data_IF_572846527034
#
_entry.id   IF_572846527034
#
_cell.length_a   1.000
_cell.length_b   1.000
_cell.length_c   1.000
_cell.angle_alpha   90.00
_cell.angle_beta   90.00
_cell.angle_gamma   90.00
#
_symmetry.space_group_name_H-M   'P 1'
#
loop_
_entity.id
_entity.type
_entity.pdbx_description
1 polymer ?
#
# COMPACT_ATOMS: atom_id res chain seq x y z
N UNK A 1 33.62 57.83 -10.39
CA UNK A 1 33.38 57.14 -11.00
C UNK A 1 31.88 56.01 -11.17
N UNK A 2 31.34 55.92 -11.99
CA UNK A 2 30.24 55.30 -11.78
C UNK A 2 30.72 53.71 -12.16
N UNK A 3 30.51 52.85 -11.24
CA UNK A 3 30.57 51.39 -11.15
C UNK A 3 30.22 50.26 -12.34
N UNK A 4 30.58 50.41 -13.48
CA UNK A 4 29.54 49.59 -14.12
C UNK A 4 29.05 48.01 -13.82
N UNK A 5 27.80 47.79 -13.34
CA UNK A 5 27.30 46.31 -13.35
C UNK A 5 27.63 45.79 -14.21
N UNK A 6 28.30 44.32 -14.00
CA UNK A 6 28.97 43.70 -14.92
C UNK A 6 27.55 42.67 -15.29
N UNK A 7 26.75 42.77 -16.12
CA UNK A 7 25.88 42.37 -16.64
C UNK A 7 25.78 40.48 -16.76
N UNK A 8 25.18 40.11 -15.49
CA UNK A 8 25.45 38.45 -15.19
C UNK A 8 24.76 37.80 -16.74
N UNK A 9 26.02 37.18 -17.39
CA UNK A 9 25.76 36.07 -18.44
C UNK A 9 24.16 35.57 -18.32
N UNK A 10 24.09 35.44 -19.44
CA UNK A 10 22.77 34.47 -19.58
C UNK A 10 22.41 33.63 -18.76
N UNK A 11 23.32 32.74 -18.67
CA UNK A 11 23.55 31.64 -18.07
C UNK A 11 23.37 31.61 -16.00
N UNK A 12 24.15 32.42 -15.60
CA UNK A 12 24.41 33.11 -14.53
C UNK A 12 23.03 33.79 -13.68
N UNK A 13 22.48 34.30 -14.63
CA UNK A 13 21.15 34.71 -14.40
C UNK A 13 19.78 33.41 -14.06
N UNK A 14 20.23 32.42 -15.45
CA UNK A 14 19.46 31.80 -15.23
C UNK A 14 19.19 30.71 -13.94
N UNK A 15 20.77 30.52 -13.62
CA UNK A 15 21.23 29.68 -12.20
C UNK A 15 20.17 30.82 -10.95
N UNK A 16 20.81 32.00 -11.07
CA UNK A 16 20.27 32.53 -9.73
C UNK A 16 18.57 32.25 -9.61
N UNK A 17 17.79 32.41 -10.90
CA UNK A 17 16.48 32.58 -11.12
C UNK A 17 16.16 30.81 -10.63
N UNK A 18 16.44 29.68 -10.97
CA UNK A 18 16.72 28.13 -10.84
C UNK A 18 16.86 28.48 -9.28
N UNK A 19 17.68 28.96 -8.58
CA UNK A 19 18.33 28.57 -6.88
C UNK A 19 17.03 29.45 -6.32
N UNK A 20 16.85 30.76 -6.49
CA UNK A 20 15.71 31.60 -6.23
C UNK A 20 14.10 30.30 -6.37
N UNK A 21 14.13 29.91 -7.29
CA UNK A 21 12.95 29.20 -7.29
C UNK A 21 12.90 27.97 -6.69
N UNK A 22 13.87 27.08 -6.55
CA UNK A 22 14.26 26.11 -5.39
C UNK A 22 14.17 26.56 -4.18
N UNK A 23 14.46 27.48 -3.42
CA UNK A 23 14.30 28.43 -2.19
C UNK A 23 12.80 28.58 -2.06
N UNK A 24 12.26 28.84 -3.27
CA UNK A 24 10.93 29.22 -3.06
C UNK A 24 9.76 27.75 -2.56
N UNK A 25 10.42 26.96 -3.39
CA UNK A 25 9.81 25.77 -3.53
C UNK A 25 10.06 24.81 -1.86
N UNK A 26 11.15 25.20 -1.53
CA UNK A 26 11.81 24.54 -0.25
C UNK A 26 10.68 25.37 0.73
N UNK A 27 10.51 26.70 0.68
CA UNK A 27 10.09 27.06 1.95
C UNK A 27 8.59 26.89 1.62
N UNK A 28 8.40 27.12 0.34
CA UNK A 28 6.59 26.45 0.30
C UNK A 28 6.11 25.04 1.27
N UNK A 29 6.95 24.13 0.94
CA UNK A 29 6.70 22.98 1.16
C UNK A 29 7.25 22.87 2.96
N UNK A 30 7.62 23.56 3.60
CA UNK A 30 8.12 24.22 5.18
C UNK A 30 6.70 24.73 5.44
N UNK A 31 6.35 25.54 4.88
CA UNK A 31 5.48 26.18 5.65
C UNK A 31 4.16 25.97 5.24
N UNK A 32 3.97 25.20 4.00
CA UNK A 32 2.16 24.42 4.01
C UNK A 32 1.70 23.47 4.00
N UNK A 33 3.46 22.08 3.93
CA UNK A 33 3.01 20.82 3.83
C UNK A 33 1.87 20.32 3.30
N UNK A 34 1.73 20.98 2.26
CA UNK A 34 1.12 20.70 0.83
C UNK A 34 2.36 20.44 0.14
N UNK A 35 2.16 19.67 -1.01
CA UNK A 35 3.22 19.99 -2.23
C UNK A 35 4.09 18.80 -1.75
N UNK A 36 4.67 18.12 -1.02
CA UNK A 36 5.44 17.10 -0.78
C UNK A 36 5.95 16.61 -1.94
N UNK A 37 7.45 16.89 -2.15
CA UNK A 37 8.34 16.59 -3.24
C UNK A 37 8.31 14.84 -3.23
N UNK A 38 8.24 14.54 -2.28
CA UNK A 38 8.67 12.63 -2.05
C UNK A 38 8.06 12.07 -1.44
N UNK A 39 7.70 11.01 -1.84
CA UNK A 39 7.18 10.28 -1.72
C UNK A 39 7.15 9.67 -0.24
N UNK A 40 8.59 9.39 0.09
CA UNK A 40 8.93 9.25 1.46
C UNK A 40 8.63 10.22 2.81
N UNK A 41 7.95 11.83 2.09
CA UNK A 41 8.28 12.81 3.08
C UNK A 41 6.96 12.44 3.57
N UNK A 42 5.79 11.74 2.79
CA UNK A 42 4.23 11.65 2.83
C UNK A 42 4.21 10.17 3.99
N UNK A 43 5.36 9.42 3.84
CA UNK A 43 5.05 8.66 4.64
C UNK A 43 5.95 8.91 6.32
N UNK A 44 6.94 9.63 6.04
CA UNK A 44 7.58 10.00 7.49
C UNK A 44 6.36 10.89 8.15
N UNK A 45 5.56 11.53 7.29
CA UNK A 45 4.52 12.52 8.25
C UNK A 45 3.37 11.67 8.19
N UNK A 46 2.62 10.40 8.06
CA UNK A 46 2.16 9.57 8.66
C UNK A 46 2.45 8.39 9.98
N UNK A 47 4.24 8.34 9.70
CA UNK A 47 4.81 7.78 10.93
C UNK A 47 4.58 8.45 12.08
N UNK A 48 4.82 9.86 12.07
CA UNK A 48 4.68 10.97 12.96
C UNK A 48 3.09 10.87 13.84
N UNK A 49 2.37 10.88 12.50
CA UNK A 49 0.53 11.09 12.75
C UNK A 49 0.31 10.02 13.32
N UNK A 50 0.64 8.74 13.44
CA UNK A 50 0.53 7.50 14.23
C UNK A 50 1.40 7.35 15.41
N UNK A 51 2.78 8.32 15.54
CA UNK A 51 3.03 7.72 16.79
C UNK A 51 4.33 6.86 16.78
N UNK A 52 4.73 6.28 15.19
CA UNK A 52 5.07 5.80 15.08
C UNK A 52 6.91 6.26 14.74
N UNK A 53 7.63 5.64 15.97
CA UNK A 53 8.60 6.50 15.73
C UNK A 53 10.10 5.02 15.52
N UNK A 54 11.03 6.10 14.65
CA UNK A 54 12.30 4.55 14.42
C UNK A 54 11.94 3.67 13.33
N UNK A 55 10.86 3.98 12.51
CA UNK A 55 10.20 2.91 11.60
C UNK A 55 11.30 2.77 10.21
N UNK A 56 11.62 2.18 9.55
CA UNK A 56 12.41 1.72 8.39
C UNK A 56 11.85 1.11 7.12
N UNK A 57 12.21 1.48 5.93
CA UNK A 57 11.03 0.98 4.78
C UNK A 57 11.80 -0.76 4.50
N UNK A 58 11.09 -1.13 4.92
CA UNK A 58 11.26 -2.56 4.81
C UNK A 58 10.56 -3.11 3.31
N UNK A 59 9.46 -2.40 2.49
CA UNK A 59 9.49 -2.99 1.24
C UNK A 59 8.44 -1.71 0.71
N UNK A 60 9.23 -1.23 -0.56
CA UNK A 60 8.25 -0.82 -1.60
C UNK A 60 8.04 -1.25 -2.82
N UNK A 61 6.62 -1.21 -3.44
CA UNK A 61 6.18 -1.69 -4.63
C UNK A 61 4.92 -0.59 -5.01
N UNK A 62 5.18 -0.31 -6.20
CA UNK A 62 4.55 0.15 -7.35
C UNK A 62 2.92 -0.45 -7.40
N UNK A 63 2.66 -1.41 -7.85
CA UNK A 63 1.58 -2.58 -7.90
C UNK A 63 1.08 -2.72 -6.59
N UNK A 64 -0.28 -3.20 -7.04
CA UNK A 64 -1.23 -2.51 -7.69
C UNK A 64 -0.96 -1.51 -8.56
N UNK A 65 -1.32 -0.95 -10.07
CA UNK A 65 -1.74 0.42 -10.39
C UNK A 65 -2.39 1.06 -10.53
N UNK A 66 -2.79 1.61 -9.33
CA UNK A 66 -4.00 1.95 -8.44
C UNK A 66 -3.84 3.83 -8.90
N UNK A 67 -4.67 4.49 -8.75
CA UNK A 67 -4.84 5.97 -8.83
C UNK A 67 -4.20 6.48 -10.13
N UNK A 68 -4.69 6.39 -11.20
CA UNK A 68 -4.19 6.80 -12.00
C UNK A 68 -2.48 6.43 -12.64
N UNK A 69 -2.34 4.97 -11.58
CA UNK A 69 -1.05 4.79 -11.88
C UNK A 69 0.28 5.59 -11.13
N UNK A 70 -0.31 6.74 -10.31
CA UNK A 70 0.65 7.15 -9.43
C UNK A 70 0.93 6.81 -7.97
N UNK A 71 0.48 5.84 -7.45
CA UNK A 71 0.95 4.94 -6.43
C UNK A 71 2.05 4.46 -6.22
N UNK A 72 2.08 4.74 -4.73
CA UNK A 72 3.39 4.13 -4.57
C UNK A 72 3.39 3.42 -2.85
N UNK A 73 3.25 2.07 -2.74
CA UNK A 73 2.84 1.78 -1.36
C UNK A 73 4.08 1.12 -0.65
N UNK A 74 4.12 1.50 0.44
CA UNK A 74 5.29 1.15 1.37
C UNK A 74 4.89 0.37 2.82
N UNK A 75 5.70 -0.80 3.17
CA UNK A 75 6.06 -1.36 4.54
C UNK A 75 7.03 -0.60 4.85
N UNK A 76 6.82 -0.22 5.83
CA UNK A 76 7.77 0.55 7.05
C UNK A 76 7.29 -0.36 8.30
N UNK A 77 8.87 -0.26 9.09
CA UNK A 77 8.35 -1.56 10.39
C UNK A 77 9.72 -0.88 11.19
N UNK A 78 9.50 -0.88 12.70
CA UNK A 78 10.42 -0.98 13.58
C UNK A 78 10.27 -2.06 15.09
N UNK A 79 10.53 -2.26 16.02
CA UNK A 79 10.46 -3.74 16.48
C UNK A 79 9.27 -3.66 17.30
N UNK A 80 8.16 -2.76 17.10
CA UNK A 80 7.27 -2.98 17.92
C UNK A 80 5.77 -3.04 16.85
N UNK A 81 6.19 -2.51 15.79
CA UNK A 81 5.08 -2.05 14.78
C UNK A 81 5.09 -2.13 13.17
N UNK A 82 4.81 -2.82 12.67
CA UNK A 82 4.28 -2.38 10.98
C UNK A 82 3.14 -1.72 10.58
N UNK A 83 3.68 -0.17 9.72
CA UNK A 83 2.96 0.18 9.08
C UNK A 83 2.71 0.53 7.79
N UNK A 84 1.85 0.04 7.04
CA UNK A 84 1.34 -0.58 5.62
C UNK A 84 0.37 1.21 4.96
N UNK A 85 1.18 1.98 4.56
CA UNK A 85 0.70 3.01 3.79
C UNK A 85 0.87 3.09 2.30
N UNK A 86 0.37 3.82 1.67
CA UNK A 86 0.70 4.50 0.57
C UNK A 86 1.10 6.42 0.41
N UNK A 87 1.65 6.23 -0.88
CA UNK A 87 1.78 7.68 -1.44
C UNK A 87 1.20 7.56 -2.60
N UNK A 88 0.63 8.80 -3.22
CA UNK A 88 0.26 8.96 -4.48
C UNK A 88 0.08 10.58 -4.93
N UNK A 89 0.58 10.83 -6.03
CA UNK A 89 -0.19 12.10 -6.62
C UNK A 89 -1.31 12.36 -7.10
N UNK A 90 -2.11 13.64 -6.78
CA UNK A 90 -3.17 14.29 -7.08
C UNK A 90 -3.22 15.19 -7.58
N UNK A 91 -3.87 15.78 -8.37
CA UNK A 91 -4.41 17.22 -8.48
C UNK A 91 -5.03 18.37 -7.56
N UNK A 92 -5.00 17.43 -6.42
CA UNK A 92 -5.59 18.12 -5.38
C UNK A 92 -4.33 18.84 -4.39
N UNK A 93 -3.15 17.84 -4.15
CA UNK A 93 -2.01 18.18 -3.21
C UNK A 93 -1.30 18.43 -4.11
N UNK A 94 -1.14 18.79 -5.45
CA UNK A 94 0.08 19.41 -6.15
C UNK A 94 1.43 18.89 -5.65
N UNK A 95 1.45 17.31 -5.52
CA UNK A 95 2.64 16.51 -4.96
C UNK A 95 2.10 15.01 -4.36
N UNK A 96 3.04 14.81 -3.55
CA UNK A 96 2.86 13.45 -2.56
C UNK A 96 1.50 14.09 -1.90
N UNK A 97 0.33 13.36 -1.96
CA UNK A 97 -0.33 12.83 -1.06
C UNK A 97 -0.26 11.74 -0.05
N UNK A 98 -1.00 11.58 0.90
CA UNK A 98 -1.03 10.45 1.64
C UNK A 98 -2.31 9.42 1.54
N UNK A 99 -2.85 8.33 1.38
CA UNK A 99 -3.51 7.62 1.37
C UNK A 99 -4.00 6.44 2.60
N UNK A 100 -4.39 5.53 1.99
CA UNK A 100 -4.78 4.16 3.01
C UNK A 100 -3.26 4.43 3.91
N UNK A 101 -3.80 4.15 5.14
CA UNK A 101 -2.77 3.47 6.39
C UNK A 101 -3.60 3.03 7.06
N UNK A 102 -2.61 1.65 7.83
CA UNK A 102 -2.87 0.73 8.90
C UNK A 102 -1.51 0.26 9.29
N UNK A 103 -2.10 0.46 10.71
CA UNK A 103 -0.75 -0.23 11.83
C UNK A 103 -1.01 -0.85 12.36
N UNK A 104 -0.26 -2.06 12.37
CA UNK A 104 -0.20 -2.88 13.01
C UNK A 104 0.63 -3.16 14.46
N UNK A 105 0.21 -3.56 15.58
CA UNK A 105 0.84 -3.88 16.80
C UNK A 105 1.50 -5.29 16.79
N UNK A 106 2.74 -5.21 16.79
CA UNK A 106 3.24 -6.92 16.86
C UNK A 106 4.67 -6.50 18.53
N UNK A 107 3.99 -5.81 19.71
CA UNK A 107 4.36 -6.16 20.96
C UNK A 107 3.70 -7.22 21.54
N UNK A 108 2.50 -8.01 21.27
CA UNK A 108 2.37 -8.87 21.95
C UNK A 108 3.37 -10.28 21.35
N UNK A 109 3.27 -10.95 22.10
CA UNK A 109 4.44 -12.32 21.76
C UNK A 109 3.42 -13.52 21.20
N UNK A 110 3.59 -13.14 19.75
CA UNK A 110 2.75 -13.91 18.79
C UNK A 110 3.53 -14.81 17.72
N UNK A 111 3.60 -15.78 17.54
CA UNK A 111 4.29 -16.63 16.10
C UNK A 111 4.28 -15.88 14.99
N UNK A 112 3.10 -14.98 14.75
CA UNK A 112 2.70 -14.32 13.20
C UNK A 112 1.78 -13.04 13.54
N UNK A 113 2.48 -12.27 13.02
CA UNK A 113 1.15 -10.74 13.41
C UNK A 113 0.59 -10.93 11.89
N UNK A 114 -0.35 -9.99 11.43
CA UNK A 114 -1.19 -10.00 10.48
C UNK A 114 -2.00 -8.88 10.32
N UNK A 115 -2.46 -8.01 9.06
CA UNK A 115 -3.57 -6.91 8.93
C UNK A 115 -3.39 -7.30 7.83
N UNK A 116 -4.59 -6.75 7.21
CA UNK A 116 -5.15 -6.33 5.93
C UNK A 116 -5.33 -5.02 5.44
N UNK A 117 -5.18 -4.92 4.18
CA UNK A 117 -6.19 -3.45 3.83
C UNK A 117 -6.89 -3.57 2.68
N UNK A 118 -7.89 -3.20 2.67
CA UNK A 118 -9.11 -3.32 1.13
C UNK A 118 -8.69 -1.99 0.56
N UNK A 119 -8.59 -1.91 -1.15
CA UNK A 119 -8.85 -1.06 -1.64
C UNK A 119 -10.36 -0.94 -3.13
N UNK A 120 -10.86 -0.30 -3.12
CA UNK A 120 -12.07 -0.23 -3.48
C UNK A 120 -11.56 0.03 -5.08
N UNK A 121 -11.39 -0.19 -6.51
CA UNK A 121 -11.36 0.21 -7.76
C UNK A 121 -12.87 0.11 -8.46
N UNK A 122 -13.08 1.68 -9.42
CA UNK A 122 -14.61 1.60 -9.88
C UNK A 122 -14.15 0.73 -11.36
N UNK A 123 -14.68 0.03 -11.40
CA UNK A 123 -14.66 -0.81 -12.73
C UNK A 123 -15.49 -0.30 -13.58
N UNK A 124 -16.30 0.51 -13.41
CA UNK A 124 -17.55 1.24 -14.14
C UNK A 124 -18.80 0.94 -13.93
N UNK A 125 -20.22 1.62 -14.83
CA UNK A 125 -21.44 1.41 -14.48
C UNK A 125 -21.63 0.11 -14.99
N UNK A 126 -22.17 -1.10 -13.96
CA UNK A 126 -23.08 -1.74 -14.50
C UNK A 126 -24.34 -1.57 -14.46
N UNK A 127 -24.95 -2.87 -14.85
CA UNK A 127 -26.55 -3.03 -15.64
C UNK A 127 -27.47 -2.38 -14.63
N UNK A 128 -27.01 -2.14 -13.16
CA UNK A 128 -28.10 -0.67 -12.48
C UNK A 128 -27.32 -0.32 -10.92
N UNK A 129 -25.64 -1.07 -11.30
CA UNK A 129 -25.15 -0.03 -9.87
C UNK A 129 -23.66 0.17 -10.38
N UNK A 130 -22.68 1.03 -9.81
CA UNK A 130 -21.51 1.09 -9.95
C UNK A 130 -20.73 -0.03 -9.47
N UNK A 131 -20.00 -0.47 -10.14
CA UNK A 131 -19.46 -2.06 -10.52
C UNK A 131 -18.16 -1.91 -9.41
N UNK A 132 -17.67 -3.01 -8.31
CA UNK A 132 -16.47 -2.42 -7.40
C UNK A 132 -15.23 -3.92 -7.32
N UNK A 133 -14.29 -3.98 -8.22
CA UNK A 133 -13.41 -4.38 -7.31
C UNK A 133 -12.41 -4.69 -6.34
N UNK A 134 -11.79 -5.47 -6.17
CA UNK A 134 -11.25 -5.16 -4.84
C UNK A 134 -9.61 -5.63 -4.60
N UNK A 135 -8.88 -4.61 -4.32
CA UNK A 135 -7.48 -4.83 -4.47
C UNK A 135 -7.52 -5.56 -2.62
N UNK A 136 -6.84 -6.79 -2.22
CA UNK A 136 -6.26 -7.03 -1.02
C UNK A 136 -4.92 -6.52 -1.10
N UNK A 137 -4.45 -6.38 0.61
CA UNK A 137 -3.40 -6.41 0.52
C UNK A 137 -3.31 -7.49 1.87
N UNK A 138 -2.37 -8.04 2.48
CA UNK A 138 -2.02 -8.69 3.38
C UNK A 138 -0.56 -8.23 3.53
N UNK A 139 -0.33 -8.58 4.87
CA UNK A 139 0.63 -7.66 5.75
C UNK A 139 1.09 -7.96 7.11
N UNK A 140 2.01 -8.38 7.58
CA UNK A 140 2.89 -8.96 8.62
C UNK A 140 4.15 -8.95 9.26
N UNK A 141 4.38 -9.49 10.15
CA UNK A 141 5.53 -9.96 10.68
C UNK A 141 5.61 -11.30 11.05
N UNK A 142 6.85 -12.29 10.98
CA UNK A 142 6.95 -13.71 11.48
C UNK A 142 8.27 -13.37 12.76
N UNK A 143 7.56 -13.92 13.44
CA UNK A 143 8.12 -13.96 14.83
C UNK A 143 8.89 -15.12 15.10
N UNK A 144 8.56 -16.46 14.77
CA UNK A 144 8.45 -17.71 15.21
C UNK A 144 9.41 -18.20 13.89
N UNK A 145 10.59 -18.26 14.34
CA UNK A 145 11.54 -19.39 13.58
C UNK A 145 11.48 -20.37 12.65
N UNK A 146 10.05 -21.33 13.28
CA UNK A 146 9.99 -22.56 12.90
C UNK A 146 8.84 -22.08 11.38
N UNK A 147 8.28 -21.09 11.37
CA UNK A 147 7.38 -20.56 10.08
C UNK A 147 8.44 -20.41 9.06
N UNK A 148 8.06 -21.48 7.39
CA UNK A 148 9.01 -21.12 6.19
C UNK A 148 8.48 -20.45 5.62
N UNK A 149 6.80 -20.66 5.33
CA UNK A 149 6.09 -20.24 4.59
C UNK A 149 4.33 -19.71 5.45
N UNK A 150 3.85 -18.30 4.74
CA UNK A 150 2.78 -17.92 5.14
C UNK A 150 1.70 -18.25 4.11
N UNK A 151 0.63 -18.46 4.38
CA UNK A 151 -0.47 -18.50 3.55
C UNK A 151 -1.77 -17.65 4.19
N UNK A 152 -2.93 -17.16 3.22
CA UNK A 152 -3.41 -16.57 3.08
C UNK A 152 -4.52 -17.40 2.91
N UNK A 153 -5.59 -17.61 3.73
CA UNK A 153 -7.25 -18.33 3.33
C UNK A 153 -7.89 -16.84 3.18
N UNK A 154 -8.22 -16.46 1.91
CA UNK A 154 -8.87 -15.59 1.90
C UNK A 154 -10.76 -16.23 1.60
N UNK A 155 -11.53 -15.73 2.00
CA UNK A 155 -13.24 -15.96 2.02
C UNK A 155 -13.50 -15.23 0.48
N UNK A 156 -14.18 -16.39 0.40
CA UNK A 156 -15.10 -15.50 -1.38
C UNK A 156 -16.10 -16.24 -1.30
N UNK A 157 -16.90 -15.87 -2.12
CA UNK A 157 -18.63 -16.70 -2.89
C UNK A 157 -17.72 -18.11 -3.60
N UNK A 158 -18.50 -18.97 -3.22
CA UNK A 158 -18.38 -20.35 -3.68
C UNK A 158 -18.38 -20.42 -5.41
N UNK A 159 -19.07 -19.19 -5.83
CA UNK A 159 -19.81 -18.84 -7.25
C UNK A 159 -18.84 -18.16 -7.80
N UNK A 160 -17.37 -18.03 -7.21
CA UNK A 160 -16.56 -17.25 -7.98
C UNK A 160 -15.32 -17.75 -8.60
N UNK A 161 -15.67 -18.06 -10.02
CA UNK A 161 -14.84 -18.50 -10.95
C UNK A 161 -14.01 -17.90 -11.30
N UNK A 162 -13.20 -17.44 -10.45
CA UNK A 162 -11.67 -16.85 -10.71
C UNK A 162 -10.54 -17.73 -10.66
N UNK A 163 -10.25 -17.77 -11.45
CA UNK A 163 -8.75 -18.39 -12.14
C UNK A 163 -8.54 -19.82 -11.28
N UNK A 164 -9.15 -21.39 -11.90
CA UNK A 164 -9.35 -22.47 -11.46
C UNK A 164 -8.29 -22.56 -10.08
N UNK A 165 -8.70 -22.62 -9.05
CA UNK A 165 -8.32 -22.92 -7.68
C UNK A 165 -9.13 -24.13 -6.97
N UNK A 166 -8.69 -25.51 -7.28
CA UNK A 166 -9.63 -26.39 -6.18
C UNK A 166 -10.51 -26.13 -5.08
N UNK A 167 -10.03 -25.34 -4.17
CA UNK A 167 -10.88 -24.73 -3.32
C UNK A 167 -11.62 -23.52 -3.01
N UNK A 168 -12.22 -23.10 -4.36
CA UNK A 168 -13.12 -22.14 -4.51
C UNK A 168 -14.56 -22.76 -3.91
N UNK A 169 -14.40 -24.23 -5.10
CA UNK A 169 -15.69 -24.98 -4.17
C UNK A 169 -16.19 -25.28 -2.53
N UNK A 170 -15.19 -24.26 -1.79
CA UNK A 170 -15.26 -24.67 -0.08
C UNK A 170 -15.46 -23.04 -0.07
N UNK A 171 -15.29 -21.93 -0.41
CA UNK A 171 -15.69 -21.30 -0.12
C UNK A 171 -14.46 -20.11 0.45
N UNK A 172 -13.29 -20.07 0.09
CA UNK A 172 -11.89 -19.75 0.23
C UNK A 172 -10.90 -19.74 -0.68
N UNK A 173 -10.34 -18.61 -1.01
CA UNK A 173 -8.70 -19.09 -1.86
C UNK A 173 -7.67 -19.02 -0.98
N UNK A 174 -6.76 -19.97 -1.40
CA UNK A 174 -5.86 -19.89 -0.59
C UNK A 174 -4.28 -19.47 -1.42
N UNK A 175 -3.84 -18.75 -0.71
CA UNK A 175 -2.76 -17.47 -1.16
C UNK A 175 -1.65 -17.95 -0.51
N UNK A 176 -0.62 -18.33 -0.97
CA UNK A 176 0.91 -18.51 -0.64
C UNK A 176 1.36 -17.08 -1.07
N UNK A 177 2.24 -16.33 0.42
CA UNK A 177 2.71 -15.17 0.62
C UNK A 177 3.96 -15.07 0.81
N UNK A 178 5.35 -14.82 0.11
CA UNK A 178 6.37 -14.89 0.25
C UNK A 178 6.68 -14.27 1.37
N UNK A 179 7.56 -14.97 2.45
CA UNK A 179 8.24 -14.27 3.44
C UNK A 179 9.44 -13.81 2.72
N UNK A 180 9.78 -12.75 3.35
CA UNK A 180 11.38 -11.74 3.42
C UNK A 180 12.04 -11.34 4.78
N UNK A 181 13.04 -10.79 4.41
CA UNK A 181 14.24 -11.07 6.07
C UNK A 181 14.73 -9.44 5.39
N UNK A 182 14.29 -8.32 6.45
CA UNK A 182 15.37 -6.65 6.34
C UNK A 182 15.74 -7.10 7.70
N UNK A 183 16.18 -6.11 7.90
CA UNK A 183 17.19 -6.04 9.33
C UNK A 183 16.62 -6.80 10.75
N UNK A 184 16.94 -8.14 10.02
CA UNK A 184 17.14 -9.34 11.33
C UNK A 184 15.48 -9.80 11.54
N UNK A 185 14.99 -8.90 11.23
CA UNK A 185 13.10 -9.58 11.06
C UNK A 185 12.87 -10.06 10.11
N UNK A 186 11.50 -10.84 9.78
CA UNK A 186 10.57 -11.55 9.04
C UNK A 186 9.15 -10.80 8.51
N UNK A 187 9.34 -10.75 7.00
CA UNK A 187 8.16 -9.68 6.84
C UNK A 187 7.19 -10.60 5.44
N UNK A 188 6.29 -10.23 5.10
CA UNK A 188 5.54 -10.14 4.02
C UNK A 188 4.27 -9.48 3.81
N UNK A 189 4.07 -9.34 2.26
CA UNK A 189 3.31 -8.35 1.87
C UNK A 189 2.62 -9.27 0.76
N UNK A 190 1.69 -9.42 0.59
CA UNK A 190 0.93 -10.10 -0.71
C UNK A 190 -0.09 -8.96 -0.96
N UNK A 191 -0.34 -9.06 -2.39
CA UNK A 191 -1.68 -8.59 -3.48
C UNK A 191 -2.24 -9.46 -4.06
N UNK A 192 -3.86 -9.20 -3.74
CA UNK A 192 -4.35 -9.83 -4.30
C UNK A 192 -5.82 -9.01 -5.29
N UNK A 193 -6.17 -9.40 -5.84
CA UNK A 193 -7.66 -8.48 -6.50
C UNK A 193 -8.55 -9.46 -6.67
N UNK A 194 -9.39 -9.00 -6.25
CA UNK A 194 -11.16 -9.93 -6.41
C UNK A 194 -11.85 -9.18 -7.22
N UNK A 195 -12.32 -9.35 -8.38
CA UNK A 195 -14.17 -9.10 -9.05
C UNK A 195 -14.81 -8.83 -8.49
N UNK A 196 -16.00 -7.94 -8.46
CA UNK A 196 -17.28 -7.96 -8.23
C UNK A 196 -18.06 -9.13 -7.66
N UNK A 197 -18.02 -10.47 -8.67
CA UNK A 197 -18.88 -11.46 -8.19
C UNK A 197 -17.80 -12.12 -7.25
N UNK A 198 -17.05 -12.15 -6.60
CA UNK A 198 -16.22 -13.07 -5.39
C UNK A 198 -16.37 -12.06 -4.01
N UNK A 199 -17.63 -10.93 -3.98
CA UNK A 199 -18.00 -10.75 -3.29
C UNK A 199 -18.78 -11.10 -1.66
N UNK A 200 -18.32 -11.14 -0.66
CA UNK A 200 -19.84 -11.28 0.26
C UNK A 200 -19.59 -13.07 0.65
N UNK A 201 -19.12 -13.06 1.47
CA UNK A 201 -18.87 -14.25 2.99
C UNK A 201 -18.76 -13.53 3.95
N UNK A 202 -19.21 -13.27 4.90
CA UNK A 202 -19.30 -13.46 6.53
C UNK A 202 -18.26 -14.34 7.26
N UNK A 203 -17.08 -13.35 7.19
CA UNK A 203 -15.95 -14.66 8.05
C UNK A 203 -14.49 -13.94 7.79
N UNK A 204 -14.04 -13.83 8.68
CA UNK A 204 -12.93 -13.50 8.58
C UNK A 204 -11.17 -14.43 7.57
N UNK A 205 -10.36 -13.36 7.35
CA UNK A 205 -9.53 -14.01 6.68
C UNK A 205 -8.53 -14.38 7.65
N UNK A 206 -8.01 -15.40 7.30
CA UNK A 206 -6.56 -16.41 8.10
C UNK A 206 -5.36 -16.24 7.16
N UNK A 207 -4.67 -15.65 8.51
CA UNK A 207 -3.00 -16.08 7.82
C UNK A 207 -2.25 -17.43 8.32
N UNK A 208 -2.14 -18.35 7.81
CA UNK A 208 -1.34 -19.72 8.40
C UNK A 208 -0.32 -19.60 8.55
N UNK A 209 0.81 -19.91 9.10
CA UNK A 209 2.10 -20.05 9.40
C UNK A 209 2.69 -21.32 9.11
N UNK A 210 3.66 -22.32 8.42
CA UNK A 210 3.76 -23.39 8.07
C UNK A 210 5.26 -23.67 8.18
N UNK A 211 5.77 -24.75 8.68
CA UNK A 211 6.73 -25.29 8.78
C UNK A 211 7.25 -25.75 7.64
N UNK A 212 8.88 -26.14 7.04
CA UNK A 212 9.44 -26.30 6.04
C UNK A 212 8.86 -27.68 5.28
N UNK A 213 7.99 -28.55 6.58
CA UNK A 213 7.17 -29.98 5.69
C UNK A 213 5.86 -29.37 5.41
N UNK A 214 5.13 -28.53 5.55
CA UNK A 214 4.04 -27.74 5.42
C UNK A 214 3.11 -28.18 6.30
N UNK A 215 3.40 -28.39 7.41
CA UNK A 215 2.80 -28.86 8.97
C UNK A 215 2.09 -27.25 9.26
N UNK A 216 0.88 -26.93 9.90
CA UNK A 216 0.86 -25.91 10.24
C UNK A 216 1.55 -25.77 11.93
N UNK A 217 2.11 -24.80 12.20
CA UNK A 217 2.55 -24.01 13.37
C UNK A 217 1.95 -22.93 13.88
N UNK A 218 0.95 -22.37 13.18
CA UNK A 218 -0.10 -21.02 13.69
C UNK A 218 -0.91 -21.35 12.81
N UNK A 219 -2.67 -20.60 13.00
CA UNK A 219 -3.47 -20.00 12.67
C UNK A 219 -3.84 -18.88 13.29
N UNK A 220 -3.91 -17.93 12.10
CA UNK A 220 -4.38 -16.23 13.15
C UNK A 220 -5.33 -15.67 12.42
N UNK A 221 -7.14 -15.22 12.63
CA UNK A 221 -7.60 -14.67 12.04
C UNK A 221 -7.54 -13.15 12.07
N UNK A 222 -7.50 -12.41 10.88
CA UNK A 222 -6.82 -11.07 10.30
C UNK A 222 -8.05 -10.48 10.85
N UNK A 223 -7.72 -9.76 11.58
CA UNK A 223 -9.11 -8.68 12.62
C UNK A 223 -9.35 -8.01 11.08
N UNK A 224 -10.53 -7.62 11.02
CA UNK A 224 -11.01 -6.52 9.99
C UNK A 224 -11.10 -4.82 10.62
N UNK A 225 -9.51 -4.75 10.52
CA UNK A 225 -9.34 -3.08 10.86
C UNK A 225 -10.12 -2.18 10.27
N UNK A 226 -11.15 -1.91 10.51
CA UNK A 226 -11.71 -0.51 10.67
C UNK A 226 -11.67 0.70 10.48
N UNK A 227 -10.87 0.72 9.27
CA UNK A 227 -10.85 2.75 9.15
C UNK A 227 -11.04 2.98 7.43
N UNK A 228 -12.35 2.32 7.07
CA UNK A 228 -13.28 2.83 6.18
C UNK A 228 -12.60 4.37 5.90
N UNK A 229 -12.00 4.68 5.26
CA UNK A 229 -11.93 5.46 3.76
C UNK A 229 -12.03 5.12 2.76
N UNK A 230 -13.53 4.47 2.36
CA UNK A 230 -13.29 4.13 0.81
C UNK A 230 -13.42 5.02 -0.10
N UNK A 231 -11.92 5.04 -0.82
CA UNK A 231 -11.79 5.99 -1.76
C UNK A 231 -11.97 5.41 -3.27
N UNK A 232 -13.14 5.29 -3.49
CA UNK A 232 -13.70 4.89 -5.18
C UNK A 232 -12.64 5.07 -6.10
N UNK A 233 -11.33 4.27 -6.50
CA UNK A 233 -10.25 4.45 -7.46
C UNK A 233 -11.46 4.23 -9.07
N UNK A 234 -11.12 5.79 -9.97
CA UNK A 234 -11.32 5.25 -11.16
C UNK A 234 -9.95 4.45 -11.41
N UNK A 235 -10.63 3.29 -12.37
CA UNK A 235 -10.12 2.02 -13.41
C UNK A 235 -9.26 2.79 -14.21
N UNK A 236 -8.16 3.01 -15.04
CA UNK A 236 -7.77 3.43 -16.28
C UNK A 236 -9.20 3.26 -17.29
N UNK A 237 -9.24 3.82 -18.29
CA UNK A 237 -10.05 3.97 -19.57
C UNK A 237 -9.38 2.85 -20.24
N UNK A 238 -10.27 1.69 -20.35
CA UNK A 238 -10.39 0.83 -21.28
C UNK A 238 -9.76 1.49 -22.77
N UNK A 239 -8.80 0.82 -23.36
CA UNK A 239 -8.31 1.36 -25.05
C UNK A 239 -9.78 0.65 -25.87
N UNK A 240 -10.56 1.39 -27.06
CA UNK A 240 -11.32 0.79 -28.03
C UNK A 240 -11.08 -0.54 -28.63
N UNK A 241 -9.58 -1.23 -28.31
CA UNK A 241 -9.53 -2.77 -28.51
C UNK A 241 -10.49 -3.76 -27.71
N UNK A 242 -10.41 -3.37 -26.50
CA UNK A 242 -10.85 -4.26 -25.41
C UNK A 242 -12.68 -3.66 -25.16
N UNK A 243 -13.63 -3.18 -26.37
CA UNK A 243 -14.66 -3.09 -26.35
C UNK A 243 -15.68 -4.00 -27.32
N UNK A 244 -14.62 -5.19 -28.01
CA UNK A 244 -15.24 -6.09 -29.11
C UNK A 244 -15.14 -6.86 -28.19
#
# INVERSE_FOLDING_TARGET
MRRKKRLLTRRRRALRCAAAALVLLILAQTFLHTALLLPIQVIRRVEDQQGVQGARVVRRQWEPKVYNWTNLFYLTANDETVLFTNAYITARTWGWGGGHTVLLDCTAEKPIHAAQKLISEDTGPGKDYHCYGIHYFFFGRVDDPSIETAEIRLQVNPGYEGAAVENVSLGYLQLTVPIFQRNGCRYFLAHHYVAEVGLLRDGGNHVIGKDREGNTVTTLQIEETSYASTSVVKGPPKTAEERT
#
